data_IF_647388904181
#
_entry.id   IF_647388904181
#
_cell.length_a   1.000
_cell.length_b   1.000
_cell.length_c   1.000
_cell.angle_alpha   90.00
_cell.angle_beta   90.00
_cell.angle_gamma   90.00
#
_symmetry.space_group_name_H-M   'P 1'
#
loop_
_entity.id
_entity.type
_entity.pdbx_description
1 polymer ?
#
# COMPACT_ATOMS: atom_id res chain seq x y z
N UNK A 1 30.83 -20.18 -1.89
CA UNK A 1 30.27 -19.13 -0.94
C UNK A 1 29.82 -17.98 -2.18
N UNK A 2 30.07 -17.08 -2.21
CA UNK A 2 29.96 -16.28 -2.93
C UNK A 2 28.73 -15.52 -3.89
N UNK A 3 27.84 -17.30 -4.63
CA UNK A 3 26.92 -16.91 -4.99
C UNK A 3 25.32 -16.80 -4.01
N UNK A 4 25.22 -17.09 -3.50
CA UNK A 4 24.08 -16.92 -2.49
C UNK A 4 24.28 -15.67 -1.87
N UNK A 5 25.58 -15.11 -1.69
CA UNK A 5 25.71 -13.65 -1.28
C UNK A 5 25.51 -12.78 -2.35
N UNK A 6 25.73 -13.36 -3.75
CA UNK A 6 25.28 -11.60 -4.74
C UNK A 6 23.85 -12.04 -4.72
N UNK A 7 23.18 -13.12 -4.67
CA UNK A 7 21.81 -13.36 -4.06
C UNK A 7 20.99 -12.76 -3.09
N UNK A 8 21.37 -12.78 -2.40
CA UNK A 8 20.98 -12.14 -1.07
C UNK A 8 21.24 -10.05 -0.61
N UNK A 9 22.22 -9.76 -1.76
CA UNK A 9 22.56 -8.27 -1.81
C UNK A 9 21.65 -8.02 -3.23
N UNK A 10 21.68 -8.55 -4.18
CA UNK A 10 20.22 -8.26 -4.50
C UNK A 10 19.10 -8.27 -4.47
N UNK A 11 18.68 -9.36 -3.33
CA UNK A 11 16.95 -8.87 -2.87
C UNK A 11 17.51 -7.65 -1.87
N UNK A 12 17.84 -7.81 -1.29
CA UNK A 12 17.93 -6.43 -0.03
C UNK A 12 17.83 -5.14 -1.33
N UNK A 13 18.72 -5.64 -2.48
CA UNK A 13 18.83 -4.33 -2.80
C UNK A 13 17.42 -3.99 -3.50
N UNK A 14 16.78 -4.58 -4.31
CA UNK A 14 15.79 -4.98 -5.15
C UNK A 14 14.31 -4.56 -4.44
N UNK A 15 13.91 -5.15 -3.00
CA UNK A 15 12.76 -4.77 -2.18
C UNK A 15 12.59 -3.44 -1.93
N UNK A 16 13.79 -2.37 -1.40
CA UNK A 16 13.15 -0.96 -1.40
C UNK A 16 13.02 -0.60 -2.73
N UNK A 17 13.73 -0.95 -3.72
CA UNK A 17 13.27 -0.49 -5.32
C UNK A 17 11.95 -0.82 -5.69
N UNK A 18 11.72 -2.13 -5.56
CA UNK A 18 10.26 -2.36 -5.87
C UNK A 18 8.76 -1.74 -4.99
N UNK A 19 9.54 -1.53 -4.00
CA UNK A 19 8.42 -0.98 -2.77
C UNK A 19 8.33 0.46 -2.94
N UNK A 20 9.50 1.15 -3.02
CA UNK A 20 9.12 2.73 -3.62
C UNK A 20 8.66 2.99 -4.62
N UNK A 21 9.38 2.26 -5.83
CA UNK A 21 8.49 2.54 -6.93
C UNK A 21 6.65 2.11 -6.92
N UNK A 22 6.20 1.06 -6.15
CA UNK A 22 4.57 0.38 -5.60
C UNK A 22 4.50 2.04 -4.90
N UNK A 23 4.95 2.62 -3.96
CA UNK A 23 4.71 3.84 -3.09
C UNK A 23 4.23 5.22 -4.04
N UNK A 24 5.24 4.77 -5.18
CA UNK A 24 5.44 6.41 -5.78
C UNK A 24 4.11 6.00 -6.69
N UNK A 25 3.92 5.06 -7.47
CA UNK A 25 2.44 4.56 -8.38
C UNK A 25 1.19 5.60 -7.49
N UNK A 26 1.19 4.79 -6.10
CA UNK A 26 0.15 4.74 -5.30
C UNK A 26 -0.06 6.18 -4.87
N UNK A 27 0.90 7.06 -4.32
CA UNK A 27 1.06 8.45 -3.98
C UNK A 27 0.34 9.49 -5.58
N UNK A 28 0.98 8.94 -6.69
CA UNK A 28 0.92 9.82 -7.80
C UNK A 28 -0.17 9.54 -8.46
N UNK A 29 -0.92 8.47 -8.15
CA UNK A 29 -2.73 8.21 -8.08
C UNK A 29 -3.62 9.08 -7.13
N UNK A 30 -2.88 9.03 -5.96
CA UNK A 30 -3.88 9.14 -5.13
C UNK A 30 -3.91 11.26 -5.32
N UNK A 31 -2.80 11.45 -5.94
CA UNK A 31 -3.32 13.08 -5.62
C UNK A 31 -3.89 13.67 -7.06
N UNK A 32 -3.84 12.24 -8.16
CA UNK A 32 -4.68 12.82 -9.56
C UNK A 32 -6.20 12.35 -9.19
N UNK A 33 -6.29 11.94 -8.59
CA UNK A 33 -7.86 11.21 -8.04
C UNK A 33 -7.48 10.61 -6.25
N UNK A 34 -8.23 11.66 -5.42
CA UNK A 34 -8.28 11.66 -4.34
C UNK A 34 -9.52 10.77 -3.61
N UNK A 35 -10.58 11.23 -4.11
CA UNK A 35 -11.56 10.28 -4.03
C UNK A 35 -12.18 8.89 -4.32
N UNK A 36 -11.87 8.76 -5.74
CA UNK A 36 -11.34 7.51 -6.60
C UNK A 36 -10.44 6.94 -5.90
N UNK A 37 -9.59 7.15 -5.09
CA UNK A 37 -8.43 6.44 -4.06
C UNK A 37 -8.94 6.04 -3.32
N UNK A 38 -9.66 7.14 -2.83
CA UNK A 38 -10.37 6.67 -1.18
C UNK A 38 -11.39 5.31 -1.28
N UNK A 39 -12.29 5.44 -2.28
CA UNK A 39 -13.21 4.32 -2.67
C UNK A 39 -12.73 3.29 -2.92
N UNK A 40 -11.89 3.46 -3.44
CA UNK A 40 -10.75 2.14 -4.03
C UNK A 40 -10.45 1.15 -2.92
N UNK A 41 -9.68 2.01 -1.78
CA UNK A 41 -8.79 1.77 -0.48
C UNK A 41 -9.71 1.27 -0.04
N UNK A 42 -11.10 1.79 0.27
CA UNK A 42 -12.27 0.93 1.48
C UNK A 42 -12.91 -0.18 0.87
N UNK A 43 -12.77 -0.38 -0.55
CA UNK A 43 -13.30 -1.12 -1.25
C UNK A 43 -12.73 -2.47 -1.16
N UNK A 44 -11.22 -2.76 -1.29
CA UNK A 44 -10.54 -3.54 -1.48
C UNK A 44 -10.19 -3.87 -0.22
N UNK A 45 -9.96 -3.06 0.95
CA UNK A 45 -10.23 -3.16 2.49
C UNK A 45 -11.35 -4.33 2.80
N UNK A 46 -12.71 -3.60 2.60
CA UNK A 46 -13.66 -4.68 2.66
C UNK A 46 -13.89 -5.78 1.84
N UNK A 47 -13.24 -5.97 0.81
CA UNK A 47 -13.70 -7.43 0.17
C UNK A 47 -12.31 -8.52 0.52
N UNK A 48 -11.07 -7.51 0.93
CA UNK A 48 -10.02 -8.55 1.72
C UNK A 48 -10.52 -8.90 3.03
N UNK A 49 -11.17 -8.36 3.82
CA UNK A 49 -12.00 -8.45 5.02
C UNK A 49 -12.67 -9.60 5.14
N UNK A 50 -14.10 -9.55 4.16
CA UNK A 50 -14.81 -10.21 3.67
C UNK A 50 -14.52 -11.52 3.19
N UNK A 51 -13.40 -11.93 2.67
CA UNK A 51 -12.48 -13.12 2.32
C UNK A 51 -11.79 -13.80 2.93
N UNK A 52 -11.26 -12.73 3.96
CA UNK A 52 -10.52 -13.27 5.26
C UNK A 52 -11.97 -13.91 6.37
N UNK A 53 -12.50 -13.50 6.67
CA UNK A 53 -13.97 -13.64 7.17
C UNK A 53 -14.69 -15.01 6.56
N UNK A 54 -14.36 -15.34 5.68
CA UNK A 54 -15.34 -16.39 4.60
C UNK A 54 -14.54 -17.21 5.16
N UNK A 55 -13.23 -17.17 5.20
CA UNK A 55 -12.13 -18.40 5.37
C UNK A 55 -11.58 -18.43 6.86
N UNK A 56 -11.84 -17.82 7.58
CA UNK A 56 -12.06 -18.06 9.04
C UNK A 56 -13.12 -18.63 9.86
N UNK A 57 -14.51 -18.17 8.83
CA UNK A 57 -15.48 -19.19 9.43
C UNK A 57 -15.80 -20.31 9.00
N UNK A 58 -14.94 -20.27 7.66
CA UNK A 58 -14.67 -22.31 7.77
C UNK A 58 -13.71 -23.21 8.39
N UNK A 59 -12.63 -22.42 9.45
CA UNK A 59 -11.67 -23.12 10.21
C UNK A 59 -12.76 -22.99 11.82
N UNK A 60 -13.38 -22.33 11.95
CA UNK A 60 -14.58 -22.24 12.97
C UNK A 60 -15.59 -22.72 13.00
N UNK A 61 -16.32 -23.47 11.60
CA UNK A 61 -17.18 -24.38 11.69
C UNK A 61 -16.64 -25.91 11.48
N UNK A 62 -15.02 -26.08 11.42
CA UNK A 62 -14.33 -27.02 11.54
C UNK A 62 -14.01 -27.61 12.74
N UNK A 63 -14.48 -27.03 14.11
CA UNK A 63 -14.51 -27.38 15.15
C UNK A 63 -12.72 -26.20 15.65
N UNK A 64 -12.54 -25.53 15.44
CA UNK A 64 -10.72 -25.10 15.95
C UNK A 64 -11.41 -23.71 15.91
N UNK A 65 -11.60 -23.32 17.31
CA UNK A 65 -11.60 -21.59 17.18
C UNK A 65 -10.65 -20.57 17.43
N UNK A 66 -9.30 -21.66 17.65
CA UNK A 66 -8.16 -20.54 17.53
C UNK A 66 -6.93 -21.36 17.29
N UNK A 67 -6.91 -21.02 15.70
CA UNK A 67 -5.99 -21.14 15.02
C UNK A 67 -5.61 -19.83 14.46
N UNK A 68 -4.38 -19.75 14.18
CA UNK A 68 -3.67 -18.39 13.91
C UNK A 68 -2.86 -19.57 12.49
N UNK A 69 -3.03 -18.68 11.73
CA UNK A 69 -2.24 -19.39 10.36
C UNK A 69 -2.93 -20.04 9.42
N UNK A 70 -2.36 -20.51 8.07
CA UNK A 70 -3.25 -21.39 7.14
C UNK A 70 -3.02 -23.05 6.56
N UNK A 71 -2.40 -23.08 8.13
CA UNK A 71 -1.69 -24.52 8.19
C UNK A 71 -2.83 -25.51 7.59
N UNK A 72 -3.98 -25.48 8.95
CA UNK A 72 -5.14 -26.11 9.36
C UNK A 72 -6.50 -25.78 7.93
N UNK A 73 -6.13 -24.70 7.16
CA UNK A 73 -7.10 -24.77 6.64
C UNK A 73 -6.74 -25.54 5.28
N UNK A 74 -8.25 -26.33 4.71
CA UNK A 74 -8.14 -26.72 3.45
C UNK A 74 -7.76 -25.85 2.13
N UNK A 75 -7.43 -26.68 1.50
CA UNK A 75 -6.35 -25.79 -0.10
C UNK A 75 -7.28 -24.84 -0.80
N UNK A 76 -8.49 -24.75 -1.01
CA UNK A 76 -9.64 -23.28 -1.42
C UNK A 76 -9.47 -22.24 0.04
N UNK A 77 -9.90 -22.31 0.82
CA UNK A 77 -9.98 -21.28 1.74
C UNK A 77 -8.48 -21.20 2.41
N UNK A 78 -7.46 -21.42 2.18
CA UNK A 78 -6.25 -20.90 2.09
C UNK A 78 -5.91 -20.21 0.66
N UNK A 79 -6.51 -20.06 -0.32
CA UNK A 79 -6.02 -19.31 -1.42
C UNK A 79 -7.00 -17.92 -0.87
N UNK A 80 -8.17 -17.95 -0.32
CA UNK A 80 -9.19 -17.11 -0.31
C UNK A 80 -8.38 -16.30 1.08
N UNK A 81 -7.77 -17.07 2.60
CA UNK A 81 -7.44 -15.93 3.08
C UNK A 81 -5.76 -15.18 2.65
N UNK A 82 -5.33 -16.13 1.89
CA UNK A 82 -4.25 -15.02 1.40
C UNK A 82 -4.48 -13.82 0.33
N UNK A 83 -5.37 -14.44 -0.54
CA UNK A 83 -5.85 -12.95 -1.12
C UNK A 83 -6.32 -12.31 -0.35
N UNK A 84 -7.64 -12.21 0.40
CA UNK A 84 -7.92 -11.67 2.10
C UNK A 84 -6.98 -10.45 2.26
N UNK A 85 -5.56 -11.30 2.60
CA UNK A 85 -4.86 -10.44 3.18
C UNK A 85 -3.91 -9.69 2.06
N UNK A 86 -3.60 -9.88 0.45
CA UNK A 86 -3.11 -9.14 -0.03
C UNK A 86 -4.31 -7.63 -0.25
N UNK A 87 -5.07 -8.26 -0.38
CA UNK A 87 -6.01 -7.12 -0.60
C UNK A 87 -6.34 -5.83 -0.08
N UNK A 88 -6.50 -6.19 1.40
CA UNK A 88 -6.12 -5.60 2.61
C UNK A 88 -4.51 -4.62 2.50
N UNK A 89 -3.72 -5.66 2.41
CA UNK A 89 -2.49 -4.59 1.80
C UNK A 89 -2.17 -3.60 1.16
N UNK A 90 -3.11 -4.43 -0.18
CA UNK A 90 -3.35 -2.98 -0.80
C UNK A 90 -4.39 -2.04 -0.80
N UNK A 91 -5.29 -2.60 0.02
CA UNK A 91 -6.06 -0.81 0.41
C UNK A 91 -5.25 0.03 1.27
N UNK A 92 -4.47 -0.83 2.26
CA UNK A 92 -3.32 -0.18 3.09
C UNK A 92 -2.17 0.91 2.30
N UNK A 93 -1.55 0.41 1.22
CA UNK A 93 -0.69 1.57 0.84
C UNK A 93 -1.62 2.40 -0.23
N UNK A 94 -3.13 2.41 -0.47
CA UNK A 94 -3.61 3.48 -0.66
C UNK A 94 -3.93 4.45 -0.11
N UNK A 95 -4.63 3.78 1.44
CA UNK A 95 -4.80 4.73 2.35
C UNK A 95 -3.84 5.73 2.64
N UNK A 96 -2.36 5.13 2.89
CA UNK A 96 -0.75 5.87 2.85
C UNK A 96 -0.36 6.40 1.87
N UNK A 97 -0.60 6.49 0.71
CA UNK A 97 -0.92 7.55 -0.30
C UNK A 97 -1.64 8.36 -0.30
N UNK A 98 -2.73 8.20 0.43
CA UNK A 98 -3.93 9.59 0.35
C UNK A 98 -2.93 10.34 1.56
N UNK A 99 -2.70 9.69 2.01
CA UNK A 99 -2.51 10.71 3.70
C UNK A 99 -0.99 10.89 3.15
N UNK A 100 -0.41 10.79 2.85
CA UNK A 100 0.94 11.48 2.08
C UNK A 100 0.79 12.51 1.58
N UNK A 101 0.00 12.34 0.54
CA UNK A 101 -0.52 13.32 -0.20
C UNK A 101 -1.19 14.75 0.21
N UNK A 102 -1.79 14.27 1.32
CA UNK A 102 -2.49 15.37 2.30
C UNK A 102 -1.75 15.95 3.26
N UNK A 103 -0.57 15.28 3.43
CA UNK A 103 -0.04 15.57 4.63
C UNK A 103 1.43 16.80 3.88
N UNK A 104 1.59 16.59 2.67
CA UNK A 104 2.52 17.43 1.71
C UNK A 104 1.99 18.66 1.33
N UNK A 105 0.44 18.59 0.93
CA UNK A 105 -0.76 19.85 0.55
C UNK A 105 -0.29 20.52 2.01
N UNK A 106 -0.71 20.04 2.98
CA UNK A 106 -0.33 20.64 4.63
C UNK A 106 0.92 21.69 4.56
N UNK A 107 1.68 21.04 4.24
CA UNK A 107 2.95 21.63 4.62
C UNK A 107 3.32 22.42 3.43
N UNK A 108 2.67 22.24 2.57
CA UNK A 108 2.96 23.62 1.29
C UNK A 108 2.11 24.84 2.06
N UNK A 109 0.65 24.50 2.37
CA UNK A 109 -0.11 25.20 2.83
C UNK A 109 0.65 26.42 3.68
N UNK A 110 1.32 25.03 4.76
CA UNK A 110 1.69 26.18 6.14
C UNK A 110 2.87 26.81 5.84
N UNK A 111 3.80 26.56 4.82
CA UNK A 111 5.07 27.24 4.62
C UNK A 111 4.99 27.98 2.95
N UNK A 112 4.56 29.23 2.73
CA UNK A 112 4.71 29.94 1.70
C UNK A 112 5.58 30.01 0.99
N UNK A 113 6.90 29.95 1.45
CA UNK A 113 8.48 30.10 0.87
C UNK A 113 8.49 28.85 0.03
N UNK A 114 8.36 27.93 0.18
CA UNK A 114 8.39 26.75 -0.51
C UNK A 114 8.03 26.82 -2.24
N UNK A 115 6.74 27.56 -2.43
CA UNK A 115 6.00 28.19 -3.67
C UNK A 115 7.04 29.02 -4.08
N UNK A 116 7.53 29.90 -3.64
CA UNK A 116 8.39 31.18 -4.10
C UNK A 116 9.55 30.85 -5.16
N UNK A 117 10.42 29.52 -4.61
CA UNK A 117 11.78 29.82 -4.73
C UNK A 117 11.87 29.06 -6.55
N UNK A 118 10.55 28.66 -7.40
CA UNK A 118 10.34 28.26 -8.60
C UNK A 118 10.09 29.86 -9.21
N UNK A 119 10.17 31.13 -9.20
CA UNK A 119 9.76 32.28 -9.92
C UNK A 119 10.85 32.61 -9.42
N UNK A 120 11.39 33.09 -10.38
CA UNK A 120 12.82 34.02 -10.81
C UNK A 120 11.85 34.99 -11.69
N UNK A 121 11.63 36.06 -11.37
CA UNK A 121 10.97 37.22 -12.25
C UNK A 121 12.06 37.07 -13.51
N UNK A 122 11.77 36.95 -14.33
CA UNK A 122 12.47 36.97 -16.11
C UNK A 122 12.20 38.40 -16.10
N UNK A 123 13.50 39.34 -16.29
CA UNK A 123 13.03 40.64 -17.23
C UNK A 123 12.71 41.85 -16.58
N UNK A 124 13.77 42.62 -16.09
CA UNK A 124 13.79 43.99 -16.01
C UNK A 124 14.92 44.38 -17.06
N UNK A 125 14.49 44.69 -18.39
CA UNK A 125 15.17 45.36 -19.07
C UNK A 125 15.28 46.83 -18.44
N UNK A 126 16.40 47.53 -18.61
CA UNK A 126 17.03 48.59 -18.10
C UNK A 126 17.25 49.50 -19.82
#
# INVERSE_FOLDING_TARGET
>A
MGQAHALINLFIGLFPVIGGLVLAVVIGTAAVNPIGSAKLALALYALGFALFLIAKVSVIRSGRLVTFGSHLMRSPYRALYRTGYVLMVAGLLFTVGLVATRSAEALRHSNPTLGRSGRVPAGEPR
#
